data_IF_981676442730
#
_entry.id   IF_981676442730
#
_cell.length_a   1.000
_cell.length_b   1.000
_cell.length_c   1.000
_cell.angle_alpha   90.00
_cell.angle_beta   90.00
_cell.angle_gamma   90.00
#
_symmetry.space_group_name_H-M   'P 1'
#
loop_
_entity.id
_entity.type
_entity.pdbx_description
1 polymer ?
#
# COMPACT_ATOMS: atom_id res chain seq x y z
N UNK A 1 -16.92 3.64 -17.28
CA UNK A 1 -17.02 2.35 -16.99
C UNK A 1 -15.86 2.25 -16.08
N UNK A 2 -16.25 1.41 -14.99
CA UNK A 2 -14.95 0.59 -14.06
C UNK A 2 -14.20 -0.37 -14.73
N UNK A 3 -12.71 0.33 -14.40
CA UNK A 3 -11.17 -0.05 -14.62
C UNK A 3 -11.05 -2.03 -14.70
N UNK A 4 -11.89 -2.22 -13.83
CA UNK A 4 -11.83 -3.83 -13.65
C UNK A 4 -12.73 -4.45 -14.94
N UNK A 5 -14.15 -3.86 -15.00
CA UNK A 5 -14.72 -4.27 -16.11
C UNK A 5 -14.44 -3.82 -17.59
N UNK A 6 -13.61 -2.90 -17.83
CA UNK A 6 -12.88 -2.63 -19.01
C UNK A 6 -11.89 -3.82 -18.80
N UNK A 7 -10.74 -4.54 -17.68
CA UNK A 7 -9.95 -5.34 -18.65
C UNK A 7 -11.07 -6.68 -18.61
N UNK A 8 -11.90 -6.98 -17.80
CA UNK A 8 -12.67 -8.17 -18.21
C UNK A 8 -13.61 -8.26 -19.55
N UNK A 9 -13.96 -6.97 -20.30
CA UNK A 9 -14.63 -7.12 -21.15
C UNK A 9 -13.41 -6.85 -22.15
N UNK A 10 -12.31 -6.48 -22.35
CA UNK A 10 -10.78 -6.72 -23.27
C UNK A 10 -10.25 -8.05 -23.08
N UNK A 11 -10.39 -8.86 -22.11
CA UNK A 11 -9.90 -10.44 -21.99
C UNK A 11 -10.77 -11.22 -22.79
N UNK A 12 -12.59 -11.18 -22.63
CA UNK A 12 -13.17 -11.52 -22.99
C UNK A 12 -13.21 -11.41 -24.74
N UNK A 13 -12.85 -10.28 -24.90
CA UNK A 13 -13.41 -9.35 -26.53
C UNK A 13 -12.20 -10.59 -27.64
N UNK A 14 -11.03 -10.39 -26.67
CA UNK A 14 -9.61 -11.30 -27.35
C UNK A 14 -9.85 -12.82 -27.19
N UNK A 15 -10.96 -13.34 -26.22
CA UNK A 15 -10.89 -14.74 -26.69
C UNK A 15 -11.77 -14.50 -27.07
N UNK A 16 -12.77 -14.03 -27.36
CA UNK A 16 -13.56 -14.25 -28.72
C UNK A 16 -12.93 -14.48 -29.63
N UNK A 17 -11.94 -13.96 -30.15
CA UNK A 17 -11.02 -13.73 -31.46
C UNK A 17 -10.39 -15.48 -31.83
N UNK A 18 -10.18 -16.03 -30.40
CA UNK A 18 -9.24 -17.57 -30.36
C UNK A 18 -10.07 -18.45 -31.09
N UNK A 19 -9.53 -19.16 -32.12
CA UNK A 19 -10.13 -20.10 -32.90
C UNK A 19 -10.60 -21.60 -32.20
N UNK A 20 -9.71 -21.67 -30.65
CA UNK A 20 -9.70 -22.53 -30.06
C UNK A 20 -11.13 -22.32 -28.99
N UNK A 21 -11.97 -23.56 -29.00
CA UNK A 21 -13.56 -23.26 -28.23
C UNK A 21 -13.05 -24.30 -27.40
N UNK A 22 -11.95 -24.91 -26.59
CA UNK A 22 -11.99 -25.62 -25.32
C UNK A 22 -12.26 -24.74 -24.06
N UNK A 23 -12.41 -25.20 -22.85
CA UNK A 23 -12.51 -24.89 -21.85
C UNK A 23 -11.20 -24.55 -21.00
N UNK A 24 -11.17 -22.94 -21.17
CA UNK A 24 -9.65 -22.62 -20.90
C UNK A 24 -9.77 -21.92 -19.33
N UNK A 25 -8.49 -21.61 -18.55
CA UNK A 25 -8.76 -20.25 -17.14
C UNK A 25 -7.16 -19.18 -18.08
N UNK A 26 -8.06 -18.27 -17.85
CA UNK A 26 -7.26 -17.02 -18.43
C UNK A 26 -7.31 -16.20 -16.98
N UNK A 27 -5.85 -16.36 -16.73
CA UNK A 27 -5.31 -15.39 -15.12
C UNK A 27 -4.50 -14.26 -15.86
N UNK A 28 -5.24 -13.16 -15.26
CA UNK A 28 -4.24 -11.48 -15.09
C UNK A 28 -4.66 -11.18 -14.02
N UNK A 29 -3.82 -9.85 -14.29
CA UNK A 29 -3.61 -8.44 -13.42
C UNK A 29 -4.74 -7.68 -13.44
N UNK A 30 -6.32 -7.80 -13.01
CA UNK A 30 -7.45 -6.50 -12.49
C UNK A 30 -6.44 -5.36 -12.15
N UNK A 31 -7.02 -4.07 -12.25
CA UNK A 31 -6.92 -2.97 -11.42
C UNK A 31 -7.78 -2.43 -10.52
N UNK A 32 -7.24 -2.03 -9.15
CA UNK A 32 -6.25 -1.56 -9.25
C UNK A 32 -5.09 -2.06 -8.65
N UNK A 33 -3.74 -1.96 -9.24
CA UNK A 33 -2.76 -2.51 -8.54
C UNK A 33 -2.29 -1.71 -7.11
N UNK A 34 -1.90 -2.69 -6.35
CA UNK A 34 -1.65 -2.03 -4.74
C UNK A 34 -0.05 -2.61 -4.86
N UNK A 35 0.87 -1.32 -4.69
CA UNK A 35 2.18 -2.59 -4.70
C UNK A 35 2.29 -2.93 -3.63
N UNK A 36 3.40 -3.91 -3.41
CA UNK A 36 3.96 -5.01 -2.32
C UNK A 36 4.87 -4.42 -1.56
N UNK A 37 5.10 -2.95 -1.04
CA UNK A 37 6.38 -2.35 -0.76
C UNK A 37 5.97 -1.77 0.78
N UNK A 38 7.09 -2.23 1.87
CA UNK A 38 7.59 -2.09 3.08
C UNK A 38 9.09 -1.28 3.21
N UNK A 39 8.64 -0.49 4.57
CA UNK A 39 10.24 -0.28 5.35
C UNK A 39 11.23 -1.33 5.42
N UNK A 40 12.34 -1.68 4.63
CA UNK A 40 13.25 -2.87 4.61
C UNK A 40 14.99 -2.02 5.88
N UNK A 41 15.46 -1.01 5.81
CA UNK A 41 16.36 -0.53 6.18
C UNK A 41 17.32 -0.42 5.39
N UNK A 42 17.01 -0.83 4.27
CA UNK A 42 18.28 -0.61 2.99
C UNK A 42 18.70 0.93 3.00
N UNK A 43 17.86 1.66 2.64
CA UNK A 43 18.42 3.13 2.85
C UNK A 43 18.46 4.30 4.01
N UNK A 44 19.28 5.12 3.69
CA UNK A 44 20.13 5.72 5.16
C UNK A 44 18.21 6.63 5.35
N UNK A 45 17.29 6.76 4.47
CA UNK A 45 16.23 7.73 4.73
C UNK A 45 15.33 6.22 5.70
N UNK A 46 15.22 5.13 5.05
CA UNK A 46 14.81 4.38 5.80
C UNK A 46 15.20 3.73 7.20
N UNK A 47 16.19 3.31 7.32
CA UNK A 47 17.33 3.45 8.64
C UNK A 47 16.23 4.58 9.74
N UNK A 48 16.72 6.03 9.37
CA UNK A 48 16.13 6.66 10.04
C UNK A 48 14.96 6.47 10.68
N UNK A 49 13.91 6.46 9.60
CA UNK A 49 12.49 6.35 9.98
C UNK A 49 12.22 4.96 10.46
N UNK A 50 12.83 4.33 10.91
CA UNK A 50 12.71 2.54 11.54
C UNK A 50 13.42 3.44 12.99
N UNK A 51 14.15 3.98 13.14
CA UNK A 51 15.62 4.46 14.32
C UNK A 51 14.27 5.27 15.08
N UNK A 52 13.93 6.26 14.55
CA UNK A 52 12.62 6.99 14.97
C UNK A 52 11.57 6.52 15.62
N UNK A 53 11.01 6.03 15.20
CA UNK A 53 9.72 4.72 15.50
C UNK A 53 10.10 4.01 16.32
N UNK A 54 11.35 3.52 16.10
CA UNK A 54 11.65 2.58 17.34
C UNK A 54 11.82 3.45 18.81
N UNK A 55 12.58 4.22 18.98
CA UNK A 55 12.84 5.12 19.75
C UNK A 55 11.38 5.93 20.10
N UNK A 56 10.78 6.20 19.47
CA UNK A 56 9.16 7.26 19.91
C UNK A 56 8.73 5.66 20.61
N UNK A 57 8.50 4.96 20.14
CA UNK A 57 7.56 3.58 20.93
C UNK A 57 8.09 2.93 22.25
N UNK A 58 9.72 3.00 22.03
CA UNK A 58 10.03 2.78 23.90
C UNK A 58 10.03 3.83 24.80
N UNK A 59 10.08 5.15 24.53
CA UNK A 59 9.93 6.19 25.29
C UNK A 59 8.37 6.77 25.02
N UNK A 60 7.52 6.34 24.97
CA UNK A 60 6.09 6.33 24.80
C UNK A 60 5.67 5.20 26.06
N UNK A 61 5.20 6.49 27.12
CA UNK A 61 4.66 5.55 28.73
C UNK A 61 3.02 5.38 28.03
N UNK A 62 2.57 4.13 28.08
CA UNK A 62 1.14 4.05 27.86
C UNK A 62 1.05 2.46 28.09
N UNK A 63 -0.12 2.66 28.65
CA UNK A 63 -0.88 1.33 29.38
C UNK A 63 -1.43 0.21 27.71
N UNK A 64 -1.14 1.10 26.30
CA UNK A 64 -1.74 0.46 25.32
C UNK A 64 -0.20 -0.30 24.92
N UNK A 65 -0.54 -1.65 24.44
CA UNK A 65 1.45 -2.74 23.87
C UNK A 65 1.41 -1.75 22.80
N UNK A 66 1.99 -1.08 22.05
CA UNK A 66 2.38 -0.03 21.16
C UNK A 66 3.22 -1.35 20.24
N UNK A 67 3.08 -1.77 19.29
CA UNK A 67 3.84 -2.21 18.01
C UNK A 67 4.39 -1.74 16.74
N UNK A 68 5.28 -1.69 16.33
CA UNK A 68 5.91 -1.29 15.07
C UNK A 68 5.43 -3.07 14.23
N UNK A 69 4.30 -2.60 12.97
CA UNK A 69 3.84 -3.78 12.23
C UNK A 69 4.51 -3.76 10.44
N UNK A 70 4.89 -4.45 10.04
CA UNK A 70 5.75 -4.34 8.74
C UNK A 70 4.16 -3.66 7.43
N UNK A 71 3.18 -4.38 7.91
CA UNK A 71 1.90 -4.78 6.70
C UNK A 71 0.84 -3.69 7.59
N UNK A 72 -0.15 -3.25 7.05
CA UNK A 72 -1.12 -3.01 7.54
C UNK A 72 -2.32 -3.68 6.44
N UNK A 73 -3.11 -4.44 7.71
CA UNK A 73 -3.89 -5.63 6.67
C UNK A 73 -5.19 -4.50 5.95
N UNK A 74 -5.55 -3.83 6.00
CA UNK A 74 -6.61 -3.05 5.48
C UNK A 74 -6.19 -1.78 4.46
N UNK A 75 -7.04 -1.51 3.46
CA UNK A 75 -6.62 -0.49 2.21
C UNK A 75 -5.73 0.59 3.04
N UNK A 76 -5.03 0.86 2.04
CA UNK A 76 -4.52 1.70 2.48
C UNK A 76 -3.37 2.31 1.47
N UNK A 77 -3.64 3.64 0.53
CA UNK A 77 -2.65 4.04 -0.46
C UNK A 77 -1.41 4.79 -0.09
N UNK A 78 -0.74 4.22 1.07
CA UNK A 78 0.28 4.61 1.37
C UNK A 78 1.33 3.90 0.60
N UNK A 79 0.98 2.50 0.37
CA UNK A 79 1.65 1.76 -0.84
C UNK A 79 2.43 2.47 -1.82
N UNK A 80 1.64 3.60 -2.42
CA UNK A 80 1.97 4.01 -3.74
C UNK A 80 3.17 5.27 -3.52
N UNK A 81 3.92 5.78 -1.68
CA UNK A 81 4.66 6.15 -2.28
C UNK A 81 6.20 5.57 -2.61
N UNK A 82 5.89 4.22 -2.73
CA UNK A 82 7.26 3.59 -3.96
C UNK A 82 6.37 2.59 -4.77
N UNK A 83 7.35 2.28 -5.83
CA UNK A 83 7.27 1.12 -6.73
C UNK A 83 8.36 -0.20 -6.76
N UNK A 84 8.14 -1.04 -7.36
CA UNK A 84 8.63 -2.24 -7.53
C UNK A 84 10.13 -1.66 -8.21
N UNK A 85 11.26 -2.10 -8.01
CA UNK A 85 12.46 -1.91 -9.12
C UNK A 85 12.89 -3.03 -10.19
N UNK A 86 12.38 -3.71 -9.60
CA UNK A 86 12.89 -5.43 -10.58
C UNK A 86 12.52 -5.10 -11.32
N UNK A 87 12.54 -4.86 -12.64
CA UNK A 87 12.08 -4.36 -14.03
C UNK A 87 11.02 -5.50 -14.56
N UNK A 88 12.12 -7.00 -14.20
CA UNK A 88 10.71 -8.07 -14.69
C UNK A 88 9.14 -7.92 -14.04
N UNK A 89 9.54 -7.32 -12.86
CA UNK A 89 8.19 -7.25 -12.27
C UNK A 89 7.21 -6.28 -12.67
N UNK A 90 7.87 -5.30 -13.08
CA UNK A 90 7.48 -4.38 -13.79
C UNK A 90 6.67 -4.65 -15.46
N UNK A 91 7.45 -5.31 -15.83
CA UNK A 91 7.06 -5.83 -17.06
C UNK A 91 5.86 -6.65 -17.03
N UNK A 92 5.95 -7.69 -16.11
CA UNK A 92 4.92 -8.77 -15.92
C UNK A 92 3.81 -7.78 -15.35
N UNK A 93 4.06 -7.04 -14.43
CA UNK A 93 2.47 -6.13 -13.96
C UNK A 93 1.68 -5.59 -15.39
N UNK A 94 2.35 -4.40 -15.83
CA UNK A 94 2.40 -4.09 -17.23
C UNK A 94 1.53 -5.02 -18.22
N UNK A 95 2.31 -6.08 -18.82
CA UNK A 95 1.78 -7.07 -19.74
C UNK A 95 0.61 -8.07 -19.08
N UNK A 96 0.36 -8.09 -18.41
CA UNK A 96 -0.56 -8.80 -17.64
C UNK A 96 -1.64 -8.31 -17.33
N UNK A 97 -1.86 -6.83 -17.23
CA UNK A 97 -2.97 -6.21 -17.16
C UNK A 97 -3.85 -5.18 -18.17
N UNK A 98 -4.66 -6.07 -18.56
CA UNK A 98 -5.55 -5.80 -19.78
C UNK A 98 -5.66 -3.84 -19.40
N UNK A 99 -5.82 -2.97 -20.58
CA UNK A 99 -5.66 -1.89 -20.22
C UNK A 99 -5.12 -1.06 -19.73
N UNK A 100 -3.79 -1.44 -18.95
CA UNK A 100 -2.78 -0.75 -18.40
C UNK A 100 -2.33 0.17 -19.79
N UNK A 101 -2.16 1.07 -19.35
CA UNK A 101 -1.13 2.41 -20.38
C UNK A 101 -2.70 3.42 -20.85
N UNK A 102 -3.52 2.43 -21.24
CA UNK A 102 -5.11 3.05 -21.63
C UNK A 102 -5.80 3.78 -21.13
N UNK A 103 -7.06 2.33 -19.92
CA UNK A 103 -7.83 2.79 -18.98
C UNK A 103 -7.12 2.86 -17.98
N UNK A 104 -6.25 2.23 -17.19
CA UNK A 104 -5.11 2.34 -16.04
C UNK A 104 -4.43 2.84 -16.18
N UNK A 105 -3.48 3.86 -15.66
CA UNK A 105 -2.09 3.54 -15.55
C UNK A 105 -1.86 4.07 -14.09
N UNK A 106 -0.23 3.73 -13.89
CA UNK A 106 0.68 4.05 -12.81
C UNK A 106 1.97 4.99 -13.03
N UNK A 107 2.38 6.26 -12.26
CA UNK A 107 3.49 6.73 -12.91
C UNK A 107 5.02 6.10 -11.91
N UNK A 108 4.70 4.82 -12.75
CA UNK A 108 5.98 4.27 -11.87
C UNK A 108 7.37 4.56 -11.68
N UNK A 109 7.36 4.65 -13.00
CA UNK A 109 9.08 5.83 -12.82
C UNK A 109 9.25 6.77 -11.84
N UNK A 110 8.19 7.56 -11.71
CA UNK A 110 8.11 8.92 -10.84
C UNK A 110 8.15 8.37 -9.36
N UNK A 111 7.22 7.38 -9.49
CA UNK A 111 7.19 6.65 -7.91
C UNK A 111 8.54 5.88 -7.40
N UNK A 112 9.20 5.05 -8.20
CA UNK A 112 10.18 4.61 -8.49
C UNK A 112 11.67 6.05 -7.97
N UNK A 113 11.15 6.85 -8.95
CA UNK A 113 12.19 8.02 -8.06
C UNK A 113 11.66 8.64 -7.03
N UNK A 114 10.80 8.67 -6.57
CA UNK A 114 9.86 9.60 -5.32
C UNK A 114 10.60 8.25 -4.30
N UNK A 115 10.63 6.89 -4.67
CA UNK A 115 10.70 5.90 -3.54
C UNK A 115 10.50 6.58 -1.81
N UNK A 116 9.69 7.07 -1.29
CA UNK A 116 9.39 7.43 -0.30
C UNK A 116 9.12 6.51 0.88
N UNK A 117 9.91 6.26 2.32
CA UNK A 117 9.74 5.50 3.46
C UNK A 117 8.55 5.95 4.15
N UNK A 118 7.22 5.09 4.20
CA UNK A 118 6.44 5.91 4.77
C UNK A 118 6.16 4.42 5.96
N UNK A 119 5.07 5.32 6.82
CA UNK A 119 4.90 4.78 7.90
C UNK A 119 3.71 5.36 8.28
N UNK A 120 2.64 4.19 8.48
CA UNK A 120 0.73 4.45 9.26
C UNK A 120 1.39 4.27 10.67
N UNK A 121 0.72 5.09 11.09
CA UNK A 121 0.39 6.17 12.59
C UNK A 121 -0.92 6.26 12.75
N UNK A 122 -2.16 5.58 13.49
CA UNK A 122 -3.57 6.21 13.21
C UNK A 122 -3.93 5.73 14.64
N UNK A 123 -5.45 5.53 14.64
CA UNK A 123 -6.18 5.51 16.07
C UNK A 123 -6.33 4.02 16.11
N UNK A 124 -6.33 3.66 17.11
CA UNK A 124 -6.66 2.02 17.85
C UNK A 124 -8.47 1.91 17.80
N UNK A 125 -8.87 0.82 17.05
CA UNK A 125 -10.12 0.54 16.49
C UNK A 125 -10.45 -0.58 15.89
N UNK A 126 -11.86 -1.00 15.74
CA UNK A 126 -12.65 -1.91 15.33
C UNK A 126 -13.81 -2.10 14.16
N UNK A 127 -13.58 -2.95 13.07
CA UNK A 127 -14.99 -2.40 12.69
C UNK A 127 -15.17 -1.87 11.18
N UNK A 128 -13.61 -0.96 10.79
CA UNK A 128 -13.47 0.32 10.31
C UNK A 128 -14.22 -0.66 8.32
N UNK A 129 -15.09 0.69 7.95
CA UNK A 129 -15.87 0.60 6.92
C UNK A 129 -17.16 -0.46 7.29
N UNK A 130 -17.58 -1.12 8.43
CA UNK A 130 -18.65 -0.92 8.96
C UNK A 130 -19.65 -0.49 9.75
N UNK A 131 -20.56 -0.67 9.56
CA UNK A 131 -22.00 -0.07 10.77
C UNK A 131 -21.99 0.18 12.00
N UNK A 132 -20.73 -1.28 12.88
CA UNK A 132 -20.25 -1.16 14.31
C UNK A 132 -18.61 -0.67 13.99
N UNK A 133 -18.61 0.01 13.58
CA UNK A 133 -16.94 0.77 13.26
C UNK A 133 -16.91 1.85 14.79
N UNK A 134 -16.24 1.52 15.45
CA UNK A 134 -15.66 1.69 16.55
C UNK A 134 -13.92 2.12 16.80
N UNK A 135 -13.77 3.04 17.92
CA UNK A 135 -12.38 3.66 18.02
C UNK A 135 -12.55 3.72 20.00
N UNK A 136 -11.08 3.19 20.62
CA UNK A 136 -10.57 3.25 21.35
C UNK A 136 -10.42 4.61 21.42
N UNK A 137 -11.35 5.49 22.37
CA UNK A 137 -11.23 7.01 23.08
C UNK A 137 -9.53 7.32 23.38
N UNK A 138 -9.41 6.60 24.23
CA UNK A 138 -8.12 7.01 25.04
C UNK A 138 -6.73 7.29 24.47
N UNK A 139 -6.72 5.95 23.53
CA UNK A 139 -5.65 5.81 22.76
C UNK A 139 -5.74 7.11 21.77
N UNK A 140 -6.69 6.48 20.73
CA UNK A 140 -6.60 7.72 19.71
C UNK A 140 -6.83 8.91 19.87
N UNK A 141 -7.45 9.87 20.85
CA UNK A 141 -7.00 11.10 21.53
C UNK A 141 -6.14 11.85 21.96
N UNK A 142 -5.42 10.59 22.95
CA UNK A 142 -4.20 10.96 23.68
C UNK A 142 -2.93 10.31 23.09
N UNK A 143 -2.72 9.18 22.72
CA UNK A 143 -1.75 8.25 22.84
C UNK A 143 -1.56 8.99 21.14
N UNK A 144 -2.08 8.48 20.22
CA UNK A 144 -2.05 8.48 19.00
C UNK A 144 -1.04 9.81 18.39
N UNK A 145 -2.11 11.05 18.39
CA UNK A 145 -1.41 12.21 18.06
C UNK A 145 -0.20 12.66 18.89
N UNK A 146 -0.10 12.13 20.16
CA UNK A 146 1.58 12.05 20.50
C UNK A 146 2.47 11.13 19.50
N UNK A 147 2.03 9.90 19.12
CA UNK A 147 3.13 9.68 18.53
C UNK A 147 3.48 9.96 17.20
N UNK A 148 2.21 10.52 15.87
CA UNK A 148 2.33 11.17 15.53
C UNK A 148 3.13 12.71 15.70
N UNK A 149 3.21 13.25 16.33
CA UNK A 149 3.79 14.83 16.51
C UNK A 149 5.37 14.09 16.90
N UNK A 150 5.75 13.01 17.91
CA UNK A 150 6.95 12.99 17.91
C UNK A 150 7.90 12.29 16.73
N UNK A 151 6.68 11.90 16.04
CA UNK A 151 7.23 11.61 14.69
C UNK A 151 7.84 12.65 13.82
N UNK A 152 6.96 13.76 13.77
CA UNK A 152 7.44 14.63 12.98
C UNK A 152 8.53 15.28 13.46
N UNK A 153 8.51 15.28 14.71
CA UNK A 153 9.95 16.07 15.50
C UNK A 153 10.67 15.98 15.39
N UNK A 154 11.15 14.44 15.41
CA UNK A 154 12.36 13.70 15.59
C UNK A 154 12.26 13.73 13.93
N UNK A 155 12.17 13.46 13.01
CA UNK A 155 12.48 13.33 11.82
C UNK A 155 12.91 14.60 10.82
N UNK A 156 12.51 15.38 11.82
CA UNK A 156 13.19 16.48 11.34
C UNK A 156 14.12 16.92 11.95
N UNK A 157 14.43 16.53 12.82
CA UNK A 157 16.18 16.95 13.61
C UNK A 157 16.95 16.43 12.02
#
# INVERSE_FOLDING_TARGET
VDERIYALKMVEAVHSLWSDKAPVVIVYFSPPYYPHIYVKGESEKEKKLLDVISKIIENTKSKYDIQMRKFYPYISDLSYGAAPREAQAIDSLKNNMPGFGVKYSLPLEDMQELNLPVVNIGPFGKDAHKFTERLEEDYSFNVAPKLVYETIINLLK
#
